data_IF_310797298486
#
_entry.id   IF_310797298486
#
_cell.length_a   1.000
_cell.length_b   1.000
_cell.length_c   1.000
_cell.angle_alpha   90.00
_cell.angle_beta   90.00
_cell.angle_gamma   90.00
#
_symmetry.space_group_name_H-M   'P 1'
#
loop_
_entity.id
_entity.type
_entity.pdbx_description
1 polymer ?
#
# COMPACT_ATOMS: atom_id res chain seq x y z
N UNK A 1 11.39 7.83 12.40
CA UNK A 1 11.18 9.20 12.82
C UNK A 1 10.92 10.41 12.26
N UNK A 2 9.32 10.32 11.64
CA UNK A 2 9.16 11.10 10.71
C UNK A 2 9.37 12.68 11.12
N UNK A 3 10.82 13.31 10.23
CA UNK A 3 11.04 14.39 11.15
C UNK A 3 10.51 15.80 9.78
N UNK A 4 9.15 16.51 10.13
CA UNK A 4 8.62 17.19 9.34
C UNK A 4 9.65 18.26 9.22
N UNK A 5 9.63 18.90 8.01
CA UNK A 5 10.56 19.92 7.53
C UNK A 5 10.48 21.21 8.77
N UNK A 6 11.93 21.60 9.14
CA UNK A 6 11.80 22.41 10.13
C UNK A 6 11.30 23.67 9.64
N UNK A 7 11.53 24.22 8.25
CA UNK A 7 11.01 25.42 7.69
C UNK A 7 9.36 25.35 7.31
N UNK A 8 8.74 26.24 7.59
CA UNK A 8 7.69 26.03 7.46
C UNK A 8 6.72 26.26 6.33
N UNK A 9 7.51 27.06 5.15
CA UNK A 9 6.98 27.42 3.90
C UNK A 9 7.11 26.26 2.94
N UNK A 10 8.31 25.35 3.74
CA UNK A 10 8.65 23.59 2.99
C UNK A 10 7.44 23.26 2.77
N UNK A 11 6.86 22.94 4.38
CA UNK A 11 5.65 22.08 4.81
C UNK A 11 4.20 22.48 3.95
N UNK A 12 4.12 23.65 3.77
CA UNK A 12 2.82 24.00 3.04
C UNK A 12 3.33 23.30 1.49
N UNK A 13 4.49 23.78 1.13
CA UNK A 13 4.78 23.22 -0.31
C UNK A 13 4.34 21.49 -0.20
N UNK A 14 5.08 20.55 0.78
CA UNK A 14 4.74 19.59 0.43
C UNK A 14 3.54 19.18 1.16
N UNK A 15 2.60 19.69 1.79
CA UNK A 15 1.05 19.34 1.76
C UNK A 15 0.13 19.93 0.31
N UNK A 16 0.62 20.83 -0.14
CA UNK A 16 0.10 21.00 -1.93
C UNK A 16 0.23 19.96 -2.58
N UNK A 17 1.48 19.65 -2.46
CA UNK A 17 1.93 18.51 -3.53
C UNK A 17 1.25 16.98 -3.24
N UNK A 18 1.26 16.90 -1.82
CA UNK A 18 0.50 15.72 -1.26
C UNK A 18 -1.10 15.36 -1.59
N UNK A 19 -1.86 16.75 -1.72
CA UNK A 19 -2.88 17.13 -1.68
C UNK A 19 -3.18 17.04 -3.47
N UNK A 20 -2.37 17.62 -4.08
CA UNK A 20 -2.49 17.69 -5.13
C UNK A 20 -2.50 15.97 -5.79
N UNK A 21 -1.46 15.62 -5.68
CA UNK A 21 -1.71 13.95 -5.99
C UNK A 21 -2.77 13.24 -5.60
N UNK A 22 -3.26 13.02 -3.82
CA UNK A 22 -3.68 12.04 -3.38
C UNK A 22 -5.75 13.10 -3.74
N UNK A 23 -5.94 14.41 -3.75
CA UNK A 23 -7.13 14.34 -4.45
C UNK A 23 -7.09 14.70 -5.86
N UNK A 24 -6.62 14.86 -6.68
CA UNK A 24 -6.63 15.30 -8.27
C UNK A 24 -5.51 14.21 -8.96
N UNK A 25 -4.95 13.34 -8.23
CA UNK A 25 -3.68 12.16 -9.30
C UNK A 25 -3.20 12.99 -10.19
N UNK A 26 -2.69 14.07 -9.61
CA UNK A 26 -1.10 15.05 -10.49
C UNK A 26 -0.33 13.92 -10.06
N UNK A 27 0.15 13.27 -11.55
CA UNK A 27 1.27 12.21 -11.82
C UNK A 27 2.71 12.77 -10.91
N UNK A 28 3.42 11.79 -10.81
CA UNK A 28 4.43 11.93 -9.92
C UNK A 28 5.78 12.49 -10.93
N UNK A 29 5.86 12.63 -12.21
CA UNK A 29 6.59 13.90 -12.64
C UNK A 29 6.28 15.03 -12.56
N UNK A 30 5.17 15.43 -12.31
CA UNK A 30 4.65 16.45 -12.62
C UNK A 30 4.83 17.00 -10.89
N UNK A 31 4.04 16.22 -9.80
CA UNK A 31 5.32 16.64 -8.20
C UNK A 31 6.14 16.89 -8.57
N UNK A 32 7.54 15.80 -9.01
CA UNK A 32 8.86 16.16 -8.76
C UNK A 32 8.64 17.78 -9.88
N UNK A 33 8.70 18.26 -10.89
CA UNK A 33 8.26 19.38 -11.25
C UNK A 33 8.23 20.62 -10.37
N UNK A 34 7.35 20.55 -9.94
CA UNK A 34 6.82 21.12 -8.91
C UNK A 34 7.73 21.30 -7.91
N UNK A 35 8.19 20.47 -7.05
CA UNK A 35 8.79 20.47 -6.08
C UNK A 35 10.44 21.10 -6.36
N UNK A 36 10.98 20.56 -7.51
CA UNK A 36 12.53 21.54 -8.27
C UNK A 36 12.07 23.14 -8.12
N UNK A 37 10.90 23.21 -9.38
CA UNK A 37 10.58 24.84 -9.36
C UNK A 37 10.83 25.10 -8.29
N UNK A 38 9.66 24.82 -6.74
CA UNK A 38 9.87 25.35 -5.42
C UNK A 38 11.14 25.71 -4.90
N UNK A 39 12.41 24.48 -5.04
CA UNK A 39 13.55 24.49 -4.59
C UNK A 39 14.14 25.78 -5.51
N UNK A 40 14.29 25.84 -6.99
CA UNK A 40 14.98 26.58 -6.87
C UNK A 40 14.46 27.79 -6.83
N UNK A 41 12.97 27.73 -6.88
CA UNK A 41 12.75 29.66 -6.88
C UNK A 41 13.36 30.17 -5.10
N UNK A 42 13.19 29.54 -4.20
CA UNK A 42 13.63 29.57 -2.95
C UNK A 42 14.79 29.88 -2.47
N UNK A 43 16.08 29.35 -3.64
CA UNK A 43 16.84 29.36 -3.86
C UNK A 43 17.79 30.59 -4.41
N UNK A 44 16.78 31.20 -5.55
CA UNK A 44 16.99 32.52 -6.42
C UNK A 44 16.50 33.73 -5.55
N UNK A 45 15.47 33.76 -4.03
CA UNK A 45 15.22 34.49 -3.92
C UNK A 45 16.20 35.74 -3.10
N UNK A 46 16.30 36.84 -2.59
CA UNK A 46 17.23 37.58 -1.69
C UNK A 46 17.27 37.10 -0.42
N UNK A 47 18.50 36.93 0.08
CA UNK A 47 18.56 35.79 1.44
C UNK A 47 18.77 34.37 1.32
N UNK A 48 19.00 33.73 0.24
CA UNK A 48 19.42 32.09 -0.43
C UNK A 48 18.79 31.84 1.04
N UNK A 49 16.92 31.83 0.88
CA UNK A 49 16.12 31.29 1.96
C UNK A 49 16.14 29.98 2.02
N UNK A 50 16.56 28.68 1.13
CA UNK A 50 17.17 27.68 1.02
C UNK A 50 18.48 27.38 0.53
N UNK A 51 18.97 26.60 1.10
CA UNK A 51 20.43 25.84 0.57
C UNK A 51 20.23 25.10 -0.15
N UNK A 52 21.27 24.21 -0.60
CA UNK A 52 21.00 23.27 -1.80
C UNK A 52 20.73 22.11 -1.25
N UNK A 53 20.01 21.39 -1.85
CA UNK A 53 18.94 20.08 -1.23
C UNK A 53 18.65 19.86 -0.20
N UNK A 54 18.06 21.17 0.47
CA UNK A 54 17.42 21.19 1.83
C UNK A 54 15.75 20.44 1.32
N UNK A 55 15.23 20.71 0.18
CA UNK A 55 13.55 20.46 0.09
C UNK A 55 13.52 18.97 -0.79
N UNK A 56 12.75 18.29 -0.46
CA UNK A 56 11.93 17.01 -0.74
C UNK A 56 12.18 17.27 -2.49
N UNK A 57 12.76 16.59 -3.11
CA UNK A 57 12.59 16.70 -4.89
C UNK A 57 11.58 15.67 -5.14
N UNK A 58 11.26 14.25 -4.49
CA UNK A 58 10.50 13.17 -4.33
C UNK A 58 9.28 13.05 -4.11
N UNK A 59 8.44 12.88 -4.81
CA UNK A 59 7.32 12.21 -3.68
C UNK A 59 7.12 11.46 -3.08
N UNK A 60 8.13 10.24 -2.88
CA UNK A 60 8.42 9.62 -2.08
C UNK A 60 8.96 9.97 -1.22
N UNK A 61 9.92 10.62 -0.61
CA UNK A 61 10.86 11.73 0.39
C UNK A 61 9.71 12.79 0.66
N UNK A 62 8.79 13.47 0.05
CA UNK A 62 7.61 14.03 0.40
C UNK A 62 6.80 13.48 1.64
N UNK A 63 6.65 12.36 1.08
CA UNK A 63 5.26 11.30 2.30
C UNK A 63 6.18 11.17 3.28
N UNK A 64 7.09 10.29 3.20
CA UNK A 64 8.16 10.13 4.47
C UNK A 64 8.24 11.33 5.29
N UNK A 65 8.66 12.31 4.66
CA UNK A 65 8.79 13.38 5.52
C UNK A 65 7.62 14.07 6.33
N UNK A 66 6.03 13.43 5.55
CA UNK A 66 4.83 14.31 6.36
C UNK A 66 4.40 12.47 7.01
N UNK A 67 4.90 11.20 7.06
CA UNK A 67 4.60 10.39 7.55
C UNK A 67 3.52 9.77 6.76
N UNK A 68 3.22 10.23 5.71
CA UNK A 68 2.17 9.61 4.45
C UNK A 68 2.21 8.07 4.15
N UNK A 69 3.63 7.76 4.11
CA UNK A 69 4.29 6.84 3.73
C UNK A 69 2.88 5.15 4.16
N UNK A 70 2.84 4.69 3.04
CA UNK A 70 1.71 3.69 3.12
C UNK A 70 3.05 2.40 3.72
N UNK A 71 3.13 2.57 4.89
CA UNK A 71 4.23 1.05 5.53
C UNK A 71 3.46 -0.08 6.15
N UNK A 72 1.73 0.20 5.93
CA UNK A 72 1.21 -1.01 6.24
C UNK A 72 1.02 -2.46 4.39
N UNK A 73 1.86 -1.81 3.69
CA UNK A 73 2.21 -3.09 2.53
C UNK A 73 3.24 -3.67 2.82
N UNK A 74 3.84 -4.80 2.53
CA UNK A 74 4.66 -5.44 2.26
C UNK A 74 4.82 -5.51 0.84
N UNK A 75 6.03 -5.19 0.24
CA UNK A 75 5.83 -5.79 -1.40
C UNK A 75 6.43 -6.80 -1.34
N UNK A 76 5.68 -8.00 -2.05
CA UNK A 76 6.66 -9.53 -2.62
C UNK A 76 6.96 -9.33 -4.22
N UNK A 77 7.92 -10.15 -4.45
CA UNK A 77 8.13 -10.50 -6.27
C UNK A 77 7.19 -11.46 -6.33
N UNK A 78 6.40 -11.09 -7.41
CA UNK A 78 5.61 -12.51 -7.96
C UNK A 78 6.34 -13.00 -8.94
N UNK A 79 5.83 -14.36 -9.35
CA UNK A 79 6.57 -15.16 -10.69
C UNK A 79 5.34 -14.85 -11.75
N UNK A 80 5.70 -14.15 -12.90
CA UNK A 80 5.01 -13.65 -13.89
C UNK A 80 3.85 -14.93 -14.05
N UNK A 81 4.12 -16.18 -14.33
CA UNK A 81 3.40 -17.21 -14.99
C UNK A 81 2.81 -18.00 -13.19
N UNK A 82 3.01 -18.80 -12.22
CA UNK A 82 2.76 -19.34 -11.65
C UNK A 82 2.11 -18.51 -10.34
N UNK A 83 2.26 -17.09 -10.35
CA UNK A 83 2.37 -15.99 -9.41
C UNK A 83 2.32 -16.15 -7.98
N UNK A 84 3.44 -17.23 -7.44
CA UNK A 84 4.15 -17.33 -6.19
C UNK A 84 4.66 -16.21 -6.19
N UNK A 85 4.73 -16.23 -4.38
CA UNK A 85 5.33 -14.95 -3.86
C UNK A 85 6.79 -14.74 -3.76
N UNK A 86 7.61 -13.98 -3.61
CA UNK A 86 9.21 -14.19 -3.05
C UNK A 86 9.13 -12.42 -2.48
N UNK A 87 9.72 -12.52 -1.12
CA UNK A 87 10.70 -12.00 -0.39
C UNK A 87 11.28 -10.78 -1.43
N UNK A 88 11.24 -9.91 -1.03
CA UNK A 88 11.96 -8.20 -1.70
C UNK A 88 13.66 -8.58 -1.58
N UNK A 89 13.90 -9.52 -0.52
CA UNK A 89 15.27 -9.93 -0.02
C UNK A 89 15.95 -11.05 -1.17
N UNK A 90 15.20 -11.32 -1.83
CA UNK A 90 16.09 -12.32 -3.35
C UNK A 90 16.60 -11.87 -3.53
N UNK A 91 17.86 -12.49 -4.21
CA UNK A 91 18.90 -12.04 -5.42
C UNK A 91 18.00 -11.74 -6.47
N UNK A 92 18.53 -10.41 -7.46
CA UNK A 92 18.14 -10.13 -8.63
C UNK A 92 18.36 -11.34 -10.08
N UNK A 93 19.32 -12.00 -9.63
CA UNK A 93 19.32 -13.23 -10.47
C UNK A 93 18.46 -14.81 -9.91
N UNK A 94 17.93 -14.55 -9.43
CA UNK A 94 16.85 -15.58 -8.73
C UNK A 94 16.05 -16.15 -9.82
N UNK A 95 15.34 -16.87 -9.77
CA UNK A 95 14.64 -17.29 -10.78
C UNK A 95 13.66 -18.30 -10.40
N UNK A 96 12.31 -18.45 -10.96
CA UNK A 96 11.13 -18.71 -9.89
C UNK A 96 11.64 -20.52 -9.88
N UNK A 97 11.32 -21.35 -8.52
CA UNK A 97 11.93 -23.03 -8.71
C UNK A 97 11.07 -23.66 -9.41
N UNK A 98 9.42 -23.17 -9.46
CA UNK A 98 8.22 -23.91 -10.12
C UNK A 98 8.59 -24.17 -12.05
N UNK A 99 8.86 -22.76 -12.19
CA UNK A 99 8.91 -22.49 -13.47
C UNK A 99 10.10 -22.03 -14.43
N UNK A 100 11.26 -21.81 -13.66
CA UNK A 100 12.58 -21.68 -13.60
C UNK A 100 12.72 -20.06 -14.67
N UNK A 101 11.48 -19.51 -14.89
CA UNK A 101 11.38 -17.52 -15.44
C UNK A 101 12.34 -17.07 -14.40
N UNK A 102 12.90 -16.20 -15.14
CA UNK A 102 13.48 -14.86 -14.26
C UNK A 102 12.36 -13.95 -13.71
N UNK A 103 12.96 -13.82 -12.16
CA UNK A 103 11.97 -13.10 -11.85
C UNK A 103 12.36 -11.17 -11.74
N UNK A 104 13.44 -10.87 -12.63
CA UNK A 104 13.87 -9.87 -12.67
C UNK A 104 14.48 -9.32 -14.05
N UNK A 105 13.67 -8.70 -14.75
CA UNK A 105 14.42 -8.17 -16.00
C UNK A 105 15.45 -8.39 -16.11
N UNK A 106 16.44 -8.39 -17.19
CA UNK A 106 17.23 -8.19 -17.70
C UNK A 106 18.12 -7.02 -17.32
N UNK A 107 19.21 -6.91 -16.81
CA UNK A 107 19.67 -5.65 -16.72
C UNK A 107 20.01 -5.47 -17.98
N UNK A 108 19.36 -3.89 -18.43
CA UNK A 108 19.54 -3.04 -19.83
C UNK A 108 20.85 -2.99 -19.66
N UNK A 109 21.78 -2.93 -20.29
CA UNK A 109 23.10 -2.02 -20.64
C UNK A 109 22.77 -0.43 -20.67
N UNK A 110 22.46 -0.08 -19.47
CA UNK A 110 22.18 1.70 -18.96
C UNK A 110 23.02 1.93 -19.18
N UNK A 111 23.50 2.34 -20.73
CA UNK A 111 25.32 3.32 -20.86
C UNK A 111 24.90 4.66 -19.55
N UNK A 112 23.45 5.11 -19.81
CA UNK A 112 23.12 6.37 -19.51
C UNK A 112 22.93 6.33 -18.21
N UNK A 113 22.86 5.34 -17.40
CA UNK A 113 22.81 5.05 -16.20
C UNK A 113 24.50 5.36 -15.50
N UNK A 114 25.25 4.01 -16.01
CA UNK A 114 26.41 4.24 -15.81
C UNK A 114 27.31 6.14 -15.97
N UNK A 115 26.82 6.42 -16.96
CA UNK A 115 27.07 7.85 -16.93
C UNK A 115 26.55 8.86 -15.83
N UNK A 116 25.44 8.59 -15.74
CA UNK A 116 24.67 9.45 -14.05
C UNK A 116 25.03 9.51 -13.21
N UNK A 117 25.20 7.80 -12.83
CA UNK A 117 26.31 7.03 -11.83
C UNK A 117 27.62 7.78 -11.52
N UNK A 118 28.48 7.99 -12.78
CA UNK A 118 29.67 8.64 -12.06
C UNK A 118 29.48 9.76 -12.32
N UNK A 119 28.69 10.78 -12.76
CA UNK A 119 28.21 12.09 -12.55
C UNK A 119 27.77 12.80 -11.07
N UNK A 120 26.84 11.66 -10.63
CA UNK A 120 26.21 11.73 -9.24
C UNK A 120 27.15 11.13 -7.95
N UNK A 121 27.92 10.43 -8.50
CA UNK A 121 28.93 9.72 -7.35
C UNK A 121 28.36 8.76 -6.64
N UNK A 122 27.03 7.94 -6.71
CA UNK A 122 26.19 7.46 -6.45
C UNK A 122 26.42 5.95 -6.86
N UNK A 123 27.42 5.21 -6.63
CA UNK A 123 27.97 3.82 -6.88
C UNK A 123 27.54 2.54 -6.32
N UNK A 124 25.68 2.58 -6.14
CA UNK A 124 24.69 1.77 -6.21
C UNK A 124 24.25 1.13 -7.50
N UNK A 125 24.80 -0.11 -7.88
CA UNK A 125 24.26 -1.06 -9.11
C UNK A 125 23.31 -1.04 -9.35
N UNK A 126 22.25 -0.41 -10.62
CA UNK A 126 21.32 -0.10 -10.65
C UNK A 126 20.67 -1.88 -10.32
N UNK A 127 19.54 -2.01 -9.26
CA UNK A 127 19.16 -2.91 -8.83
C UNK A 127 18.15 -3.24 -9.75
N UNK A 128 18.20 -4.66 -10.25
CA UNK A 128 17.21 -5.23 -11.09
C UNK A 128 15.92 -5.16 -11.06
N UNK A 129 14.54 -4.40 -12.19
CA UNK A 129 13.72 -4.25 -11.77
C UNK A 129 12.43 -5.71 -11.88
N UNK A 130 11.34 -6.18 -10.63
CA UNK A 130 11.10 -7.48 -11.02
C UNK A 130 9.96 -7.24 -11.85
N UNK A 131 9.51 -8.43 -12.48
CA UNK A 131 8.88 -8.34 -13.65
C UNK A 131 7.16 -8.01 -13.12
N UNK A 132 7.22 -8.30 -11.93
CA UNK A 132 5.41 -8.11 -11.13
C UNK A 132 6.24 -7.99 -9.95
N UNK A 133 4.88 -7.33 -9.28
CA UNK A 133 5.31 -6.88 -7.72
C UNK A 133 3.67 -6.75 -7.21
N UNK A 134 3.47 -7.20 -6.05
CA UNK A 134 2.12 -6.88 -5.40
C UNK A 134 2.49 -6.87 -3.57
N UNK A 135 1.89 -5.43 -3.49
CA UNK A 135 1.69 -5.10 -2.05
C UNK A 135 0.11 -6.23 -1.25
N UNK A 136 1.10 -6.80 -0.58
CA UNK A 136 0.74 -7.79 0.56
C UNK A 136 0.25 -6.81 2.02
N UNK A 137 -0.97 -6.58 2.46
CA UNK A 137 -0.85 -6.45 3.89
C UNK A 137 -1.46 -7.66 4.73
N UNK A 138 -1.18 -8.06 5.66
CA UNK A 138 -1.85 -8.82 6.60
C UNK A 138 -2.73 -8.71 7.17
N UNK A 139 -3.86 -9.81 7.14
CA UNK A 139 -5.37 -9.43 7.63
C UNK A 139 -5.36 -9.24 8.98
N UNK A 140 -4.21 -9.65 9.65
CA UNK A 140 -3.45 -9.64 11.31
C UNK A 140 -3.71 -7.90 11.36
N UNK A 141 -2.78 -7.18 10.28
CA UNK A 141 -2.55 -6.03 10.41
C UNK A 141 -3.40 -4.79 10.48
N UNK A 142 -3.79 -5.55 9.26
CA UNK A 142 -5.19 -4.68 9.09
C UNK A 142 -6.31 -4.97 10.02
N UNK A 143 -6.75 -5.77 10.92
CA UNK A 143 -7.37 -5.87 12.01
C UNK A 143 -6.89 -4.97 13.07
N UNK A 144 -5.62 -4.81 13.33
CA UNK A 144 -4.83 -4.33 14.34
C UNK A 144 -5.21 -2.29 14.59
N UNK A 145 -5.24 -2.25 13.40
CA UNK A 145 -5.49 -0.87 12.87
C UNK A 145 -6.81 -0.74 13.07
N UNK A 146 -7.80 -1.55 12.41
CA UNK A 146 -9.55 -1.50 12.55
C UNK A 146 -9.72 -1.14 14.14
N UNK A 147 -9.35 -2.32 15.16
CA UNK A 147 -9.85 -2.59 16.35
C UNK A 147 -9.14 -1.18 17.12
N UNK A 148 -8.21 -0.43 17.19
CA UNK A 148 -7.53 0.91 17.67
C UNK A 148 -8.60 1.86 17.53
N UNK A 149 -9.13 2.31 16.55
CA UNK A 149 -9.93 2.75 15.76
C UNK A 149 -11.02 2.88 17.67
N UNK A 150 -11.65 4.02 18.26
CA UNK A 150 -12.16 4.23 19.11
C UNK A 150 -13.40 4.23 18.75
N UNK A 151 -14.30 2.95 19.95
CA UNK A 151 -16.01 2.35 19.32
C UNK A 151 -15.66 1.57 18.32
N UNK A 152 -14.97 1.44 17.63
CA UNK A 152 -14.88 0.28 16.51
C UNK A 152 -15.41 -0.98 17.09
N UNK A 153 -14.82 -1.93 18.46
CA UNK A 153 -15.02 -2.77 18.81
C UNK A 153 -16.41 -2.97 19.55
N UNK A 154 -16.88 -1.52 19.87
CA UNK A 154 -18.50 -1.52 20.25
C UNK A 154 -19.43 -1.77 18.90
N UNK A 155 -19.19 -1.00 18.43
CA UNK A 155 -19.46 -1.16 16.68
C UNK A 155 -19.77 -2.79 16.35
N UNK A 156 -18.46 -3.53 16.13
CA UNK A 156 -18.36 -4.99 15.66
C UNK A 156 -19.31 -5.65 16.60
N UNK A 157 -19.53 -5.32 17.88
CA UNK A 157 -20.60 -6.35 18.57
C UNK A 157 -22.17 -5.91 18.54
N UNK A 158 -22.11 -4.83 17.76
CA UNK A 158 -23.92 -4.36 17.65
C UNK A 158 -24.85 -5.18 17.44
N UNK A 159 -24.22 -5.76 16.21
CA UNK A 159 -25.09 -7.03 15.75
C UNK A 159 -25.76 -8.19 17.15
N UNK A 160 -24.63 -8.23 17.90
CA UNK A 160 -24.91 -9.20 18.92
C UNK A 160 -26.27 -8.92 20.44
N UNK A 161 -26.46 -7.63 20.39
CA UNK A 161 -27.55 -6.77 21.08
C UNK A 161 -28.74 -6.92 20.02
N UNK A 162 -28.86 -7.34 18.44
CA UNK A 162 -30.21 -6.65 17.75
C UNK A 162 -31.14 -7.89 18.19
N UNK A 163 -32.41 -7.45 18.00
CA UNK A 163 -33.10 -8.18 17.50
C UNK A 163 -33.30 -8.50 16.39
N UNK A 164 -33.70 -9.86 16.09
CA UNK A 164 -33.92 -10.34 14.72
C UNK A 164 -35.89 -10.08 14.51
N UNK A 165 -36.16 -9.76 13.19
CA UNK A 165 -37.54 -9.82 13.06
C UNK A 165 -38.11 -10.91 12.08
N UNK A 166 -38.79 -11.90 12.18
CA UNK A 166 -38.76 -12.99 12.00
C UNK A 166 -39.50 -12.60 10.71
N UNK A 167 -39.30 -13.33 9.61
CA UNK A 167 -39.66 -13.04 7.60
C UNK A 167 -38.44 -12.26 7.21
N UNK A 168 -37.82 -11.45 7.93
CA UNK A 168 -36.75 -10.40 7.53
C UNK A 168 -35.43 -10.48 8.29
N UNK A 169 -34.67 -10.73 6.74
CA UNK A 169 -33.03 -9.91 6.55
C UNK A 169 -32.91 -9.03 6.73
N UNK A 170 -32.28 -8.32 7.45
CA UNK A 170 -31.90 -6.84 7.78
C UNK A 170 -29.92 -6.66 7.96
N UNK A 171 -29.48 -7.91 8.19
CA UNK A 171 -27.84 -8.07 8.13
C UNK A 171 -27.70 -9.21 7.87
N UNK A 172 -25.77 -9.14 7.10
CA UNK A 172 -25.25 -10.83 7.10
C UNK A 172 -25.59 -11.74 8.39
N UNK A 173 -25.72 -11.52 9.66
CA UNK A 173 -26.09 -12.05 10.90
C UNK A 173 -27.21 -12.65 10.59
N UNK A 174 -28.00 -12.07 9.96
CA UNK A 174 -29.50 -12.44 9.95
C UNK A 174 -29.60 -14.66 8.32
N UNK A 175 -28.22 -14.20 8.05
CA UNK A 175 -28.02 -15.22 6.60
C UNK A 175 -28.03 -17.15 8.13
N UNK A 176 -28.31 -17.90 6.95
CA UNK A 176 -28.17 -19.02 7.36
C UNK A 176 -26.99 -19.43 7.69
N UNK A 177 -26.09 -19.04 7.22
CA UNK A 177 -24.68 -19.54 7.44
C UNK A 177 -24.11 -19.46 8.87
N UNK A 178 -24.46 -17.60 9.02
CA UNK A 178 -23.77 -17.38 10.31
C UNK A 178 -25.04 -18.06 11.39
N UNK A 179 -25.75 -18.25 11.67
CA UNK A 179 -26.84 -18.89 12.20
C UNK A 179 -26.55 -20.53 12.72
N UNK A 180 -26.05 -21.17 11.39
CA UNK A 180 -25.88 -22.84 11.57
C UNK A 180 -24.15 -23.22 11.58
N UNK A 181 -23.27 -22.34 11.17
CA UNK A 181 -21.86 -22.71 11.25
C UNK A 181 -21.54 -23.11 12.57
N UNK A 182 -20.83 -24.33 12.48
CA UNK A 182 -20.17 -24.78 13.94
C UNK A 182 -18.65 -24.78 14.30
N UNK A 183 -18.67 -24.67 15.60
CA UNK A 183 -16.91 -24.40 15.87
C UNK A 183 -16.84 -25.81 15.85
N UNK A 184 -14.91 -26.16 16.59
CA UNK A 184 -14.33 -27.12 16.43
C UNK A 184 -15.40 -28.07 17.13
N UNK A 185 -16.22 -27.60 18.44
CA UNK A 185 -16.76 -28.64 18.95
C UNK A 185 -18.28 -28.89 19.23
N UNK A 186 -18.69 -28.49 17.66
CA UNK A 186 -19.91 -28.78 16.96
C UNK A 186 -21.32 -27.58 17.86
N UNK A 187 -20.51 -26.75 18.39
CA UNK A 187 -21.66 -25.92 18.72
C UNK A 187 -21.59 -24.29 18.14
N UNK A 188 -23.07 -23.59 17.47
CA UNK A 188 -22.66 -22.54 16.99
C UNK A 188 -21.75 -21.41 17.07
N UNK A 189 -21.08 -21.42 15.97
CA UNK A 189 -19.90 -20.32 16.02
C UNK A 189 -20.31 -18.97 16.54
N UNK A 190 -21.45 -18.28 16.23
CA UNK A 190 -21.33 -16.79 16.62
C UNK A 190 -22.16 -16.67 17.42
N UNK A 191 -23.27 -17.90 17.98
CA UNK A 191 -24.20 -17.37 18.80
C UNK A 191 -24.08 -18.88 19.91
N UNK A 192 -23.04 -19.07 20.17
CA UNK A 192 -22.74 -20.08 21.64
C UNK A 192 -23.41 -19.42 22.71
N UNK A 193 -23.29 -20.14 24.28
CA UNK A 193 -23.10 -19.02 25.44
C UNK A 193 -21.80 -19.37 25.40
N UNK A 194 -21.25 -18.01 26.67
CA UNK A 194 -20.45 -17.59 26.78
C UNK A 194 -19.77 -16.48 25.58
N UNK A 195 -19.83 -16.24 24.32
CA UNK A 195 -19.34 -15.32 23.42
C UNK A 195 -19.01 -13.74 23.78
N UNK A 196 -19.60 -13.32 24.96
CA UNK A 196 -19.38 -12.17 26.01
C UNK A 196 -18.34 -11.72 25.82
N UNK A 197 -17.71 -12.52 26.20
CA UNK A 197 -16.25 -11.87 26.08
C UNK A 197 -14.94 -11.78 25.17
N UNK A 198 -15.26 -12.35 24.04
CA UNK A 198 -14.68 -12.63 23.19
C UNK A 198 -14.98 -12.00 21.51
N UNK A 199 -13.96 -12.00 20.50
CA UNK A 199 -15.01 -11.30 19.17
C UNK A 199 -14.78 -12.36 18.22
N UNK A 200 -15.57 -12.77 17.48
CA UNK A 200 -15.75 -13.70 16.78
C UNK A 200 -16.08 -13.27 15.26
N UNK A 201 -14.94 -13.06 14.72
CA UNK A 201 -14.76 -12.29 13.01
C UNK A 201 -15.66 -13.38 12.22
N UNK A 202 -16.54 -13.43 11.17
CA UNK A 202 -16.77 -13.44 10.16
C UNK A 202 -16.26 -12.58 9.00
N UNK A 203 -15.35 -13.38 8.44
CA UNK A 203 -14.12 -12.41 7.17
C UNK A 203 -14.98 -12.64 6.09
N UNK A 204 -15.69 -11.75 5.38
CA UNK A 204 -16.13 -11.79 3.89
C UNK A 204 -15.10 -11.29 2.99
N UNK A 205 -15.20 -12.38 1.60
CA UNK A 205 -14.04 -11.66 0.86
C UNK A 205 -15.17 -11.47 -0.32
N UNK A 206 -14.54 -10.25 -0.98
CA UNK A 206 -15.40 -9.97 -2.42
C UNK A 206 -14.31 -9.36 -2.97
N UNK A 207 -13.81 -9.97 -4.37
CA UNK A 207 -13.71 -9.88 -5.49
C UNK A 207 -13.97 -8.90 -6.61
N UNK A 208 -14.23 -7.61 -6.93
CA UNK A 208 -14.33 -7.08 -7.97
C UNK A 208 -13.51 -6.71 -9.30
N UNK A 209 -13.61 -7.34 -10.49
CA UNK A 209 -12.10 -7.46 -11.15
C UNK A 209 -12.60 -6.56 -12.54
N UNK A 210 -11.74 -5.67 -12.98
CA UNK A 210 -11.93 -5.41 -14.35
C UNK A 210 -10.60 -5.74 -15.17
N UNK A 211 -11.17 -6.38 -16.44
CA UNK A 211 -9.82 -6.60 -17.22
C UNK A 211 -8.91 -5.65 -17.73
N UNK A 212 -8.02 -5.91 -17.34
CA UNK A 212 -6.71 -4.92 -17.64
C UNK A 212 -5.84 -4.60 -18.68
N UNK A 213 -6.82 -3.13 -19.16
CA UNK A 213 -6.15 -2.79 -20.20
C UNK A 213 -4.87 -2.60 -20.57
N UNK A 214 -4.10 -3.40 -21.17
CA UNK A 214 -2.66 -2.74 -21.41
C UNK A 214 -1.99 -1.47 -22.29
N UNK A 215 -2.82 -0.33 -22.28
CA UNK A 215 -2.25 0.67 -23.14
C UNK A 215 -1.53 1.39 -21.91
N UNK A 216 -0.91 1.88 -22.85
CA UNK A 216 0.27 2.91 -22.29
C UNK A 216 -0.16 4.14 -21.60
N UNK A 217 -1.71 4.51 -22.07
CA UNK A 217 -2.62 5.48 -20.91
C UNK A 217 -3.09 5.37 -19.88
N UNK A 218 -3.81 3.32 -19.87
CA UNK A 218 -4.17 3.15 -19.25
C UNK A 218 -3.73 3.08 -17.62
N UNK A 219 -4.49 3.57 -16.53
CA UNK A 219 -4.68 3.58 -15.49
C UNK A 219 -3.95 1.49 -14.64
N UNK A 220 -3.05 2.17 -14.23
CA UNK A 220 -2.82 0.28 -13.96
C UNK A 220 -3.78 -0.45 -12.42
N UNK A 221 -5.00 -0.42 -13.35
CA UNK A 221 -6.01 -1.39 -12.18
C UNK A 221 -6.98 -2.09 -12.91
N UNK A 222 -7.39 -2.88 -12.15
CA UNK A 222 -6.77 -3.72 -10.83
C UNK A 222 -6.19 -5.32 -11.83
N UNK A 223 -5.36 -5.66 -11.13
CA UNK A 223 -4.92 -7.00 -11.41
C UNK A 223 -4.20 -7.42 -9.92
N UNK A 224 -4.56 -8.55 -9.27
CA UNK A 224 -3.68 -8.93 -8.23
C UNK A 224 -4.37 -9.76 -7.73
N UNK A 225 -3.08 -10.84 -7.55
CA UNK A 225 -3.65 -12.29 -6.92
C UNK A 225 -3.85 -11.97 -5.11
N UNK A 226 -4.96 -12.90 -5.45
CA UNK A 226 -5.49 -12.56 -3.37
C UNK A 226 -5.29 -13.77 -3.49
N UNK A 227 -4.77 -13.87 -1.99
CA UNK A 227 -4.38 -15.16 -1.12
C UNK A 227 -4.63 -14.63 0.48
N UNK A 228 -5.27 -15.64 1.16
CA UNK A 228 -4.75 -15.75 2.88
C UNK A 228 -3.67 -16.48 3.26
#
# INVERSE_FOLDING_TARGET
RNQIHPKWYIRCVLLLVAVLHTRYHVSFRACALILVCMETIFMGLPGNLLGPRQMPLTLGTTFSHMGLQDDKFTLHIVCPECHQLFPRTIDSATRCPECTVDLFAPAKQQLFQAVVATVTGNRQPPSRKPHLVAPIQLLSDGLRDLFQRPGMLSAMNLWKVRHQVEGESRSIQDGEVWNTIKDHNGHKFFFAPGCENEIRLGVSFSLDWFGRKTSNFGPSHSSGVMSF
#
